data_IF_583070332937
#
_entry.id   IF_583070332937
#
_cell.length_a   1.000
_cell.length_b   1.000
_cell.length_c   1.000
_cell.angle_alpha   90.00
_cell.angle_beta   90.00
_cell.angle_gamma   90.00
#
_symmetry.space_group_name_H-M   'P 1'
#
loop_
_entity.id
_entity.type
_entity.pdbx_description
1 polymer ?
#
# COMPACT_ATOMS: atom_id res chain seq x y z
N UNK A 1 41.49 21.29 3.29
CA UNK A 1 40.20 21.31 3.71
C UNK A 1 39.61 21.04 1.78
N UNK A 2 39.69 19.64 1.52
CA UNK A 2 39.29 18.97 0.04
C UNK A 2 37.92 18.88 -0.12
N UNK A 3 37.24 20.26 -0.68
CA UNK A 3 35.70 20.46 -0.94
C UNK A 3 35.32 18.36 -1.51
N UNK A 4 34.27 17.63 -1.11
CA UNK A 4 33.69 17.20 -1.63
C UNK A 4 32.72 17.16 -2.89
N UNK A 5 33.35 17.35 -4.38
CA UNK A 5 32.71 17.28 -5.20
C UNK A 5 31.12 16.63 -4.79
N UNK A 6 29.92 16.93 -4.98
CA UNK A 6 28.25 16.28 -4.94
C UNK A 6 28.29 15.77 -6.39
N UNK A 7 28.74 14.42 -6.63
CA UNK A 7 27.80 13.73 -7.52
C UNK A 7 26.71 13.29 -8.02
N UNK A 8 26.28 14.95 -8.62
CA UNK A 8 25.24 14.67 -9.27
C UNK A 8 24.75 13.43 -9.90
N UNK A 9 24.32 12.67 -9.53
CA UNK A 9 23.48 11.75 -10.09
C UNK A 9 23.38 11.58 -11.75
N UNK A 10 23.42 10.72 -12.52
CA UNK A 10 22.89 11.28 -14.40
C UNK A 10 21.63 11.17 -14.50
N UNK A 11 21.00 12.19 -14.46
CA UNK A 11 19.42 12.34 -15.04
C UNK A 11 18.98 10.88 -15.53
N UNK A 12 18.41 9.60 -14.47
CA UNK A 12 17.53 9.02 -15.74
C UNK A 12 17.33 9.67 -17.29
N UNK A 13 17.73 8.92 -18.67
CA UNK A 13 17.55 9.57 -19.45
C UNK A 13 16.27 8.16 -19.76
N UNK A 14 15.22 9.03 -19.89
CA UNK A 14 13.51 8.31 -20.43
C UNK A 14 14.34 7.41 -21.72
N UNK A 15 13.55 6.62 -21.82
CA UNK A 15 13.08 5.80 -22.78
C UNK A 15 12.46 5.54 -23.45
N UNK A 16 12.07 6.77 -24.43
CA UNK A 16 10.58 6.70 -25.14
C UNK A 16 10.23 5.77 -26.05
N UNK A 17 10.73 4.59 -25.69
CA UNK A 17 10.16 3.61 -26.75
C UNK A 17 8.84 3.08 -26.46
N UNK A 18 8.26 3.18 -27.40
CA UNK A 18 6.87 1.87 -27.48
C UNK A 18 6.40 1.33 -27.69
N UNK A 19 6.15 0.28 -26.97
CA UNK A 19 5.91 -1.82 -26.80
C UNK A 19 4.02 -1.76 -27.49
N UNK A 20 4.54 -2.72 -28.16
CA UNK A 20 3.26 -3.89 -28.11
C UNK A 20 3.33 -4.39 -27.11
N UNK A 21 1.73 -4.82 -26.41
CA UNK A 21 1.88 -5.82 -25.58
C UNK A 21 0.80 -6.80 -25.30
N UNK A 22 0.61 -7.80 -24.99
CA UNK A 22 -0.38 -8.82 -24.53
C UNK A 22 -0.50 -8.92 -23.13
N UNK A 23 -1.51 -8.48 -22.43
CA UNK A 23 -0.86 -9.51 -20.91
C UNK A 23 -1.32 -10.73 -21.25
N UNK A 24 -0.52 -11.65 -20.24
CA UNK A 24 -0.92 -13.03 -19.80
C UNK A 24 -1.59 -13.02 -18.46
N UNK A 25 -0.80 -12.25 -17.30
CA UNK A 25 -1.20 -12.32 -16.39
C UNK A 25 -1.03 -11.18 -15.55
N UNK A 26 -1.25 -11.32 -14.06
CA UNK A 26 -0.76 -10.37 -13.41
C UNK A 26 -0.04 -10.85 -11.52
N UNK A 27 1.28 -9.71 -11.71
CA UNK A 27 1.83 -9.97 -10.60
C UNK A 27 1.07 -9.58 -9.35
N UNK A 28 1.94 -9.87 -8.16
CA UNK A 28 1.22 -9.85 -6.69
C UNK A 28 1.51 -8.58 -6.24
N UNK A 29 1.87 -7.48 -7.07
CA UNK A 29 1.60 -5.81 -6.50
C UNK A 29 0.40 -5.35 -7.78
N UNK A 30 -0.29 -5.97 -8.59
CA UNK A 30 -1.42 -5.62 -9.56
C UNK A 30 -1.08 -5.45 -10.83
N UNK A 31 0.34 -5.87 -11.31
CA UNK A 31 0.26 -5.29 -12.23
C UNK A 31 0.38 -6.12 -13.53
N UNK A 32 0.12 -5.55 -14.41
CA UNK A 32 0.08 -7.05 -15.76
C UNK A 32 1.16 -7.20 -16.47
N UNK A 33 1.69 -7.80 -16.47
CA UNK A 33 2.93 -9.00 -16.96
C UNK A 33 2.58 -9.55 -18.43
N UNK A 34 3.01 -8.79 -19.15
CA UNK A 34 3.37 -9.50 -20.66
C UNK A 34 4.92 -9.44 -20.78
N UNK A 35 5.12 -10.50 -22.15
CA UNK A 35 6.43 -11.19 -22.62
C UNK A 35 6.63 -10.06 -23.73
N UNK A 36 7.47 -9.26 -23.62
CA UNK A 36 8.10 -8.39 -24.87
C UNK A 36 9.65 -8.24 -25.01
N UNK A 37 10.13 -8.84 -26.76
CA UNK A 37 11.23 -9.14 -26.56
C UNK A 37 11.73 -10.42 -25.83
N UNK A 38 10.90 -11.46 -25.48
CA UNK A 38 11.70 -12.64 -24.82
C UNK A 38 11.85 -12.31 -23.22
N UNK A 39 11.60 -10.85 -23.09
CA UNK A 39 11.63 -10.12 -21.34
C UNK A 39 10.41 -10.15 -20.76
N UNK A 40 10.19 -10.47 -19.50
CA UNK A 40 8.52 -9.96 -18.65
C UNK A 40 8.81 -8.28 -18.46
N UNK A 41 7.95 -7.96 -19.12
CA UNK A 41 7.40 -6.62 -18.84
C UNK A 41 6.09 -6.31 -17.99
N UNK A 42 6.53 -5.14 -16.53
CA UNK A 42 5.45 -4.73 -15.94
C UNK A 42 4.49 -3.64 -16.21
N UNK A 43 3.39 -3.57 -16.85
CA UNK A 43 2.56 -2.69 -16.96
C UNK A 43 1.42 -2.74 -16.14
N UNK A 44 1.65 -1.44 -14.94
CA UNK A 44 0.80 -1.04 -14.42
C UNK A 44 -0.91 -0.72 -14.84
N UNK A 45 -1.66 -0.67 -14.33
CA UNK A 45 -3.17 -0.81 -15.16
C UNK A 45 -3.74 -1.70 -16.00
N UNK A 46 -3.29 -2.62 -16.28
CA UNK A 46 -3.54 -3.44 -17.41
C UNK A 46 -4.45 -5.10 -16.74
N UNK A 47 -4.98 -5.66 -17.14
CA UNK A 47 -5.59 -6.78 -17.17
C UNK A 47 -5.34 -8.21 -18.12
N UNK A 48 -5.27 -9.14 -17.30
CA UNK A 48 -4.86 -10.28 -18.19
C UNK A 48 -5.61 -10.17 -19.67
N UNK A 49 -5.48 -10.47 -20.65
CA UNK A 49 -6.53 -10.47 -21.74
C UNK A 49 -6.74 -9.30 -22.68
N UNK A 50 -5.70 -8.28 -21.89
CA UNK A 50 -5.38 -6.95 -22.81
C UNK A 50 -4.42 -6.86 -23.92
N UNK A 51 -4.61 -5.92 -25.39
CA UNK A 51 -3.36 -5.54 -26.02
C UNK A 51 -3.43 -4.09 -25.96
N UNK A 52 -2.46 -3.53 -26.09
CA UNK A 52 -2.41 -2.53 -26.31
C UNK A 52 -1.09 -1.78 -26.32
N UNK A 53 -0.51 0.02 -26.38
CA UNK A 53 0.58 0.43 -26.66
C UNK A 53 0.97 0.84 -24.99
N UNK A 54 1.95 0.46 -24.64
CA UNK A 54 3.14 1.14 -23.54
C UNK A 54 4.28 1.89 -23.53
N UNK A 55 4.81 2.48 -23.33
CA UNK A 55 5.38 3.22 -23.18
C UNK A 55 6.84 2.86 -21.77
N UNK A 56 7.66 2.52 -22.45
CA UNK A 56 8.83 2.13 -22.10
C UNK A 56 9.38 3.17 -20.79
N UNK A 57 9.63 2.62 -19.39
CA UNK A 57 10.11 3.37 -18.46
C UNK A 57 11.39 3.40 -17.96
N UNK A 58 11.49 1.62 -17.98
CA UNK A 58 13.06 1.35 -17.23
C UNK A 58 12.94 0.31 -18.07
N UNK A 59 14.46 0.01 -18.64
CA UNK A 59 14.88 -1.35 -18.53
C UNK A 59 15.66 -1.92 -17.65
N UNK A 60 16.27 -3.14 -16.56
CA UNK A 60 16.96 -3.46 -16.12
C UNK A 60 16.69 -5.35 -15.33
N UNK A 61 18.12 -5.60 -15.96
CA UNK A 61 18.51 -7.07 -14.84
C UNK A 61 17.55 -8.10 -15.65
N UNK A 62 17.26 -7.73 -16.64
CA UNK A 62 16.07 -8.73 -17.55
C UNK A 62 15.02 -8.39 -17.77
N UNK A 63 14.18 -7.59 -17.03
CA UNK A 63 13.06 -7.22 -16.96
C UNK A 63 12.58 -5.88 -17.63
N UNK A 64 11.45 -5.28 -17.95
CA UNK A 64 11.24 -4.13 -18.15
C UNK A 64 9.96 -3.78 -17.24
N UNK A 65 10.29 -2.18 -17.52
CA UNK A 65 8.64 -1.70 -16.55
C UNK A 65 8.56 -0.80 -17.87
N UNK A 66 7.14 -0.74 -18.00
CA UNK A 66 6.34 0.42 -19.09
C UNK A 66 5.11 0.97 -18.23
N UNK A 67 4.75 1.89 -18.77
CA UNK A 67 3.18 2.55 -18.35
C UNK A 67 2.20 2.41 -19.60
N UNK A 68 1.23 1.95 -18.97
CA UNK A 68 0.02 2.24 -20.50
C UNK A 68 -0.26 3.83 -21.38
N UNK A 69 0.19 3.21 -22.57
CA UNK A 69 -0.29 4.65 -23.80
C UNK A 69 -1.72 4.60 -23.74
N UNK A 70 -2.11 3.16 -24.96
CA UNK A 70 -3.61 2.94 -24.66
C UNK A 70 -3.86 1.77 -25.19
N UNK A 71 -5.20 1.23 -24.91
CA UNK A 71 -5.79 -0.43 -24.69
C UNK A 71 -6.08 -0.15 -26.49
N UNK A 72 -5.68 -1.34 -27.42
CA UNK A 72 -6.71 -1.70 -28.23
C UNK A 72 -7.65 -2.59 -28.21
N UNK A 73 -7.36 -3.24 -27.30
CA UNK A 73 -8.51 -4.74 -27.00
C UNK A 73 -8.44 -4.83 -25.42
N UNK A 74 -9.75 -4.47 -24.90
CA UNK A 74 -9.83 -4.29 -23.32
C UNK A 74 -10.13 -5.98 -22.41
N UNK A 75 -9.94 -5.88 -21.71
CA UNK A 75 -10.95 -7.31 -21.09
C UNK A 75 -11.71 -6.88 -20.24
N UNK A 76 -13.29 -8.04 -20.47
CA UNK A 76 -14.35 -8.23 -20.64
C UNK A 76 -15.04 -7.74 -18.91
N UNK A 77 -14.02 -7.77 -17.93
CA UNK A 77 -14.12 -7.61 -16.05
C UNK A 77 -13.22 -6.17 -15.98
N UNK A 78 -12.66 -5.28 -17.16
CA UNK A 78 -12.46 -3.84 -16.89
C UNK A 78 -13.76 -3.23 -16.64
N UNK A 79 -13.25 -2.21 -15.38
CA UNK A 79 -14.37 -1.49 -15.18
C UNK A 79 -14.06 -0.10 -15.32
N UNK A 80 -14.67 1.36 -15.62
CA UNK A 80 -14.06 2.54 -15.43
C UNK A 80 -13.28 2.92 -13.41
N UNK A 81 -12.77 2.65 -13.18
CA UNK A 81 -12.08 3.14 -12.24
C UNK A 81 -12.92 4.27 -11.51
N UNK A 82 -13.40 4.66 -10.00
CA UNK A 82 -14.30 5.36 -9.70
C UNK A 82 -13.09 6.95 -9.36
N UNK A 83 -11.85 6.59 -9.19
CA UNK A 83 -11.38 7.91 -8.55
C UNK A 83 -10.43 8.56 -10.13
N UNK A 84 -10.66 9.54 -9.93
CA UNK A 84 -10.51 10.32 -11.32
C UNK A 84 -9.02 10.23 -11.50
N UNK A 85 -8.07 9.92 -10.20
CA UNK A 85 -6.40 10.40 -10.06
C UNK A 85 -6.44 8.90 -10.43
N UNK A 86 -6.83 7.85 -10.53
CA UNK A 86 -6.52 6.46 -10.58
C UNK A 86 -5.38 6.06 -11.55
N UNK A 87 -5.12 6.19 -13.14
CA UNK A 87 -4.36 6.44 -13.88
C UNK A 87 -2.71 6.77 -13.30
N UNK A 88 -2.81 7.81 -13.05
CA UNK A 88 -1.42 8.54 -12.68
C UNK A 88 -1.05 8.10 -10.92
N UNK A 89 -2.12 8.07 -10.17
CA UNK A 89 -1.81 7.18 -8.78
C UNK A 89 -1.14 6.48 -8.51
N UNK A 90 0.01 6.00 -7.88
CA UNK A 90 0.56 4.69 -7.91
C UNK A 90 -0.20 3.80 -6.82
N UNK A 91 -1.28 4.60 -5.48
CA UNK A 91 -1.78 4.22 -4.59
C UNK A 91 -2.75 3.08 -5.06
N UNK A 92 -3.90 3.36 -5.83
CA UNK A 92 -4.56 1.84 -6.05
C UNK A 92 -4.22 1.25 -7.18
N UNK A 93 -4.38 -0.21 -7.17
CA UNK A 93 -4.26 -0.93 -8.44
C UNK A 93 -4.77 -1.72 -9.12
N UNK A 94 -5.63 -1.81 -8.24
CA UNK A 94 -7.45 -2.74 -9.19
C UNK A 94 -8.73 -2.23 -9.66
N UNK A 95 -8.77 -0.61 -9.11
CA UNK A 95 -9.94 0.21 -9.48
C UNK A 95 -10.29 -0.35 -10.63
N UNK A 96 -9.97 -0.17 -11.52
CA UNK A 96 -10.06 -0.73 -13.02
C UNK A 96 -10.51 -2.09 -13.60
N UNK A 97 -11.00 -3.04 -12.44
CA UNK A 97 -11.60 -4.15 -12.31
C UNK A 97 -12.41 -4.17 -11.15
N UNK A 98 -13.63 -5.17 -12.11
CA UNK A 98 -14.87 -5.84 -10.75
C UNK A 98 -14.24 -6.47 -9.53
N UNK A 99 -14.51 -6.27 -8.07
CA UNK A 99 -14.29 -6.56 -7.23
C UNK A 99 -14.06 -7.69 -6.77
N UNK A 100 -14.77 -8.80 -7.43
CA UNK A 100 -14.66 -10.14 -8.02
C UNK A 100 -13.63 -11.05 -8.60
N UNK A 101 -13.28 -9.89 -9.59
CA UNK A 101 -11.89 -10.39 -10.50
C UNK A 101 -10.96 -9.82 -9.28
N UNK A 102 -10.59 -8.56 -8.75
CA UNK A 102 -9.54 -8.02 -7.62
C UNK A 102 -9.42 -9.37 -7.17
N UNK A 103 -10.03 -9.57 -6.08
CA UNK A 103 -9.93 -11.17 -5.37
C UNK A 103 -9.29 -12.29 -5.69
N UNK A 104 -10.21 -12.66 -6.95
CA UNK A 104 -9.04 -13.74 -8.25
C UNK A 104 -7.69 -13.59 -8.01
N UNK A 105 -7.78 -12.46 -9.15
CA UNK A 105 -6.17 -12.01 -9.03
C UNK A 105 -5.39 -12.05 -7.82
N UNK A 106 -5.39 -11.17 -6.91
CA UNK A 106 -5.00 -11.72 -5.08
C UNK A 106 -4.67 -13.25 -4.89
N UNK A 107 -5.76 -13.84 -5.05
CA UNK A 107 -5.87 -15.15 -4.63
C UNK A 107 -4.51 -16.30 -5.41
N UNK A 108 -5.15 -15.94 -7.00
CA UNK A 108 -4.14 -16.53 -7.62
C UNK A 108 -2.95 -16.14 -7.60
N UNK A 109 -2.50 -14.89 -7.35
CA UNK A 109 -1.05 -14.62 -6.81
C UNK A 109 -0.74 -15.03 -5.40
N UNK A 110 -1.05 -15.25 -4.41
CA UNK A 110 -0.82 -16.00 -3.12
C UNK A 110 -0.71 -17.39 -3.15
N UNK A 111 -1.69 -18.15 -4.50
CA UNK A 111 -1.62 -19.73 -4.69
C UNK A 111 0.10 -19.52 -5.31
N UNK A 112 0.26 -18.60 -6.44
CA UNK A 112 1.93 -19.01 -7.08
C UNK A 112 2.34 -18.94 -5.97
N UNK A 113 2.87 -17.74 -4.81
CA UNK A 113 4.07 -18.30 -3.84
C UNK A 113 3.66 -19.36 -3.36
N UNK A 114 2.21 -20.40 -3.08
CA UNK A 114 2.58 -20.69 -1.87
C UNK A 114 3.24 -22.24 -2.83
N UNK A 115 2.52 -22.47 -4.21
CA UNK A 115 3.11 -23.64 -4.70
C UNK A 115 4.74 -23.38 -4.97
N UNK A 116 5.18 -22.92 -5.11
CA UNK A 116 6.83 -22.84 -4.50
C UNK A 116 7.52 -22.98 -3.68
N UNK A 117 6.78 -23.20 -2.65
CA UNK A 117 7.26 -23.38 -1.37
C UNK A 117 6.86 -25.22 -1.22
N UNK A 118 8.36 -25.94 -0.66
CA UNK A 118 8.26 -27.31 -0.39
C UNK A 118 7.28 -27.82 0.86
N UNK A 119 6.26 -27.21 0.99
CA UNK A 119 5.45 -27.59 1.94
C UNK A 119 3.91 -27.99 1.27
N UNK A 120 3.08 -28.45 2.34
CA UNK A 120 1.47 -28.80 1.89
C UNK A 120 0.74 -27.11 1.84
N UNK A 121 0.22 -26.35 1.10
CA UNK A 121 -0.66 -25.55 0.84
C UNK A 121 -1.86 -25.72 1.64
N UNK A 122 -2.30 -24.97 2.54
CA UNK A 122 -4.07 -24.74 3.25
C UNK A 122 -5.05 -24.48 1.92
N UNK A 123 -5.57 -24.99 2.52
CA UNK A 123 -6.99 -24.30 1.83
C UNK A 123 -7.01 -22.88 2.33
N UNK A 124 -7.34 -21.77 1.14
CA UNK A 124 -7.07 -20.43 1.69
C UNK A 124 -8.61 -19.86 1.18
N UNK A 125 -8.90 -19.30 2.48
CA UNK A 125 -10.24 -18.37 2.48
C UNK A 125 -9.84 -17.44 2.45
N UNK A 126 -10.64 -16.30 1.36
CA UNK A 126 -10.63 -14.97 1.18
C UNK A 126 -11.50 -14.52 1.45
N UNK A 127 -10.93 -13.67 2.40
CA UNK A 127 -12.58 -12.83 3.35
C UNK A 127 -12.48 -11.17 2.88
N UNK A 128 -13.57 -11.14 1.87
CA UNK A 128 -13.88 -9.44 1.03
C UNK A 128 -14.35 -8.59 2.25
N UNK A 129 -14.02 -7.51 1.43
CA UNK A 129 -14.32 -6.04 2.26
C UNK A 129 -15.53 -5.85 1.78
N UNK A 130 -16.49 -5.07 2.69
CA UNK A 130 -17.48 -4.66 2.06
C UNK A 130 -17.36 -3.54 1.57
N UNK A 131 -16.51 -2.85 1.57
CA UNK A 131 -15.93 -1.35 1.00
C UNK A 131 -14.56 -0.91 0.91
N UNK A 132 -14.21 -1.01 -0.56
CA UNK A 132 -13.29 -0.98 -1.32
C UNK A 132 -12.53 0.75 -1.62
N UNK A 133 -13.28 1.42 -0.81
CA UNK A 133 -12.91 3.11 -0.83
C UNK A 133 -12.99 3.60 0.92
N UNK A 134 -12.84 4.54 1.04
CA UNK A 134 -12.94 5.38 2.25
C UNK A 134 -12.42 4.38 3.14
N UNK A 135 -11.45 3.47 3.40
CA UNK A 135 -11.17 2.63 4.47
C UNK A 135 -9.93 3.02 5.00
N UNK A 136 -8.98 4.04 4.28
CA UNK A 136 -7.55 3.95 4.96
C UNK A 136 -8.10 5.37 6.01
N UNK A 137 -7.28 4.93 7.01
CA UNK A 137 -7.25 5.90 8.29
C UNK A 137 -6.22 6.68 8.48
N UNK A 138 -4.66 6.35 8.03
CA UNK A 138 -3.59 6.81 7.85
C UNK A 138 -3.42 7.14 6.22
N UNK A 139 -2.73 7.92 5.87
CA UNK A 139 -2.07 8.65 4.49
C UNK A 139 -0.97 9.55 4.97
N UNK A 140 0.27 9.06 4.05
CA UNK A 140 1.21 9.99 3.98
C UNK A 140 1.35 10.68 2.85
N UNK A 141 1.64 11.91 2.47
CA UNK A 141 1.67 12.60 1.14
C UNK A 141 2.99 12.94 0.96
N UNK A 142 3.69 12.87 0.07
CA UNK A 142 4.83 13.92 0.06
C UNK A 142 4.80 14.89 -0.48
N UNK A 143 5.57 16.32 -0.38
CA UNK A 143 5.75 17.72 -0.72
C UNK A 143 6.98 18.05 -1.31
N UNK A 144 6.90 18.42 -2.29
CA UNK A 144 7.97 19.48 -2.96
C UNK A 144 7.92 20.88 -3.19
N UNK A 145 8.36 22.03 -2.70
CA UNK A 145 7.79 23.17 -2.89
C UNK A 145 6.31 23.31 -2.25
N UNK A 146 5.70 23.66 -3.82
CA UNK A 146 3.82 23.88 -3.17
C UNK A 146 2.69 22.77 -3.62
N UNK A 147 3.70 21.66 -3.81
CA UNK A 147 3.44 20.92 -4.69
C UNK A 147 2.93 19.23 -3.35
N UNK A 148 1.67 19.14 -3.16
CA UNK A 148 1.57 17.99 -1.88
C UNK A 148 0.55 16.60 -2.69
N UNK A 149 1.12 15.24 -2.64
CA UNK A 149 0.26 14.34 -3.06
C UNK A 149 1.45 13.30 -3.19
N UNK A 150 1.12 11.90 -3.98
CA UNK A 150 1.67 10.86 -4.47
C UNK A 150 2.71 10.61 -4.44
N UNK A 151 4.33 10.14 -5.08
CA UNK A 151 5.34 10.28 -5.67
C UNK A 151 5.24 9.01 -6.86
N UNK A 152 5.12 9.97 -8.06
CA UNK A 152 5.92 8.95 -9.18
C UNK A 152 7.14 8.71 -9.34
N UNK A 153 6.75 7.43 -9.31
CA UNK A 153 7.52 6.20 -9.03
C UNK A 153 8.89 5.92 -10.26
N UNK A 154 8.31 6.39 -11.38
CA UNK A 154 8.92 7.12 -12.88
C UNK A 154 9.88 8.38 -13.07
N UNK A 155 8.96 9.03 -12.53
CA UNK A 155 9.62 10.91 -12.77
C UNK A 155 10.23 11.66 -11.25
N UNK A 156 9.89 10.77 -10.15
CA UNK A 156 9.67 11.58 -9.03
C UNK A 156 9.56 12.30 -8.53
N UNK A 157 8.31 13.22 -8.85
CA UNK A 157 7.59 14.11 -9.04
C UNK A 157 6.70 13.88 -8.28
N UNK A 158 5.77 15.21 -7.48
CA UNK A 158 4.86 14.43 -6.49
C UNK A 158 3.46 15.00 -7.60
N UNK A 159 2.53 14.21 -7.39
CA UNK A 159 1.47 13.90 -8.19
C UNK A 159 0.53 14.33 -7.23
N UNK A 160 -0.50 15.74 -7.41
CA UNK A 160 -1.70 16.33 -6.06
C UNK A 160 -2.71 15.05 -6.72
N UNK A 161 -3.26 14.71 -5.76
CA UNK A 161 -4.84 13.80 -5.34
C UNK A 161 -5.76 14.46 -4.66
N UNK A 162 -6.11 15.68 -4.79
CA UNK A 162 -6.91 16.29 -4.48
C UNK A 162 -8.52 15.79 -3.89
N UNK A 163 -8.83 14.50 -4.39
CA UNK A 163 -10.01 13.49 -4.41
C UNK A 163 -10.01 12.36 -4.61
N UNK A 164 -8.57 12.12 -3.48
CA UNK A 164 -8.11 10.78 -2.73
C UNK A 164 -9.50 10.12 -2.34
N UNK A 165 -10.21 8.85 -3.11
CA UNK A 165 -11.23 8.00 -2.54
C UNK A 165 -10.91 7.14 -1.50
N UNK A 166 -9.77 6.98 -1.21
CA UNK A 166 -8.91 5.71 -0.22
C UNK A 166 -8.96 6.26 1.07
N UNK A 167 -9.34 7.55 0.99
CA UNK A 167 -9.04 7.97 2.72
C UNK A 167 -11.05 8.15 3.38
N UNK A 168 -10.60 7.45 4.56
CA UNK A 168 -11.71 7.41 5.38
C UNK A 168 -11.89 9.15 5.45
N UNK A 169 -13.59 9.35 5.60
CA UNK A 169 -14.47 10.33 5.63
C UNK A 169 -14.11 11.74 6.57
N UNK A 170 -13.49 11.25 7.85
CA UNK A 170 -12.52 11.63 9.24
C UNK A 170 -11.59 12.53 8.98
N UNK A 171 -11.02 12.10 7.93
CA UNK A 171 -9.57 12.28 7.57
C UNK A 171 -9.58 13.86 6.39
N UNK A 172 -11.01 13.88 5.50
CA UNK A 172 -11.54 14.69 4.06
C UNK A 172 -10.98 16.03 4.83
N UNK A 173 -11.35 16.79 5.75
CA UNK A 173 -11.26 18.21 5.39
C UNK A 173 -9.94 18.55 6.55
N UNK A 174 -9.22 17.97 7.05
CA UNK A 174 -7.80 18.07 7.23
C UNK A 174 -6.84 18.22 5.87
N UNK A 175 -7.63 16.66 5.30
CA UNK A 175 -6.83 16.57 3.53
C UNK A 175 -7.23 17.72 2.88
N UNK A 176 -8.33 18.31 2.74
CA UNK A 176 -8.78 19.14 1.70
C UNK A 176 -7.82 20.47 1.57
N UNK A 177 -7.39 20.99 3.35
CA UNK A 177 -7.13 22.20 3.46
C UNK A 177 -5.19 22.01 3.20
N UNK A 178 -4.83 20.79 2.99
CA UNK A 178 -3.58 20.75 2.42
C UNK A 178 -3.31 21.32 0.82
N UNK A 179 -4.31 20.71 -0.10
CA UNK A 179 -4.49 21.31 -1.71
C UNK A 179 -5.18 22.85 -1.44
N UNK A 180 -6.50 23.45 -0.48
CA UNK A 180 -6.90 24.48 -0.86
C UNK A 180 -6.07 25.72 -0.49
N UNK A 181 -5.72 25.80 1.14
CA UNK A 181 -5.02 26.62 1.57
C UNK A 181 -3.44 27.11 1.70
N UNK A 182 -2.97 26.08 1.05
CA UNK A 182 -1.31 25.58 1.06
C UNK A 182 -0.37 26.48 2.08
N UNK A 183 -0.90 27.02 3.36
CA UNK A 183 -0.45 27.86 4.50
C UNK A 183 0.75 27.04 4.88
N UNK A 184 0.73 25.96 5.05
CA UNK A 184 1.98 24.75 5.28
C UNK A 184 3.39 25.02 4.72
N UNK A 185 3.20 25.54 3.22
CA UNK A 185 4.19 26.05 2.87
C UNK A 185 4.65 26.93 2.78
N UNK A 186 4.45 27.95 4.65
CA UNK A 186 5.26 28.98 4.98
C UNK A 186 6.06 28.43 5.98
N UNK A 187 5.45 26.90 6.63
CA UNK A 187 6.47 26.58 7.96
C UNK A 187 7.26 25.40 7.05
N UNK A 188 7.11 25.04 5.72
CA UNK A 188 7.42 23.46 5.30
C UNK A 188 8.34 23.88 3.63
N UNK A 189 9.31 23.59 3.79
CA UNK A 189 10.27 24.63 2.60
C UNK A 189 11.06 23.21 1.93
N UNK A 190 10.88 23.03 0.68
CA UNK A 190 11.77 22.08 -0.05
C UNK A 190 10.80 21.09 -0.12
N UNK A 191 11.73 19.71 0.15
CA UNK A 191 10.68 18.51 0.02
C UNK A 191 10.68 17.97 1.55
N UNK A 192 9.55 17.10 1.30
CA UNK A 192 9.43 16.25 2.50
C UNK A 192 7.97 15.51 2.80
N UNK A 193 7.52 14.99 3.70
CA UNK A 193 6.42 14.39 3.93
C UNK A 193 5.17 14.45 4.78
N UNK A 194 3.88 14.56 4.74
CA UNK A 194 2.98 14.66 5.75
C UNK A 194 2.04 13.72 6.02
N UNK A 195 2.23 13.40 7.19
CA UNK A 195 1.48 12.19 7.74
C UNK A 195 -0.38 12.96 8.53
N UNK A 196 -1.06 12.38 7.47
CA UNK A 196 -2.70 12.84 8.51
C UNK A 196 -2.92 10.85 8.75
N UNK A 197 -3.69 11.20 10.20
CA UNK A 197 -3.71 10.21 10.65
C UNK A 197 -5.06 9.63 11.82
N UNK A 198 -5.69 9.38 11.74
CA UNK A 198 -6.98 9.29 13.13
C UNK A 198 -6.30 8.91 14.21
N UNK A 199 -6.63 9.83 15.45
CA UNK A 199 -6.15 9.00 16.52
C UNK A 199 -8.00 9.32 17.16
N UNK A 200 -7.67 9.13 19.28
CA UNK A 200 -9.30 9.26 19.57
C UNK A 200 -9.52 10.58 19.61
N UNK A 201 -8.84 11.60 19.76
CA UNK A 201 -8.86 12.68 19.60
C UNK A 201 -9.39 13.92 18.56
N UNK A 202 -9.14 13.32 17.34
CA UNK A 202 -9.56 13.65 16.06
C UNK A 202 -8.18 13.68 14.67
N UNK A 203 -7.81 14.22 13.86
CA UNK A 203 -7.02 13.90 13.23
C UNK A 203 -5.52 14.43 13.61
N UNK A 204 -4.69 13.51 13.75
CA UNK A 204 -3.46 14.12 13.83
C UNK A 204 -2.58 14.36 12.60
N UNK A 205 -1.68 15.35 12.52
CA UNK A 205 -0.84 15.63 11.28
C UNK A 205 0.45 15.85 11.90
N UNK A 206 1.76 14.58 11.05
CA UNK A 206 2.62 14.68 11.51
C UNK A 206 3.98 15.38 10.36
N UNK A 207 4.69 16.02 10.35
CA UNK A 207 5.39 16.67 9.22
C UNK A 207 7.26 16.13 9.15
N UNK A 208 7.52 15.39 8.40
CA UNK A 208 8.59 15.00 8.41
C UNK A 208 8.95 14.30 9.63
N UNK A 209 8.46 13.70 10.09
CA UNK A 209 8.56 12.46 11.18
C UNK A 209 8.65 11.38 10.86
N UNK A 210 9.37 10.25 11.14
CA UNK A 210 9.25 8.83 10.72
C UNK A 210 8.52 7.87 10.39
N UNK A 211 8.49 7.64 9.80
CA UNK A 211 6.76 6.59 9.48
C UNK A 211 6.02 6.16 10.72
N UNK A 212 4.81 6.33 10.65
CA UNK A 212 4.02 6.10 12.62
C UNK A 212 4.97 6.20 13.16
N UNK A 213 5.15 7.36 13.31
CA UNK A 213 5.20 8.32 14.32
C UNK A 213 4.96 8.27 15.78
N UNK A 214 2.87 8.23 15.68
CA UNK A 214 2.14 8.45 16.30
C UNK A 214 1.67 6.91 16.63
N UNK A 215 1.97 6.11 16.43
CA UNK A 215 2.25 4.58 16.28
C UNK A 215 1.92 3.72 15.43
N UNK A 216 2.30 2.82 15.34
CA UNK A 216 2.08 1.79 14.43
C UNK A 216 0.41 1.36 14.17
N UNK A 217 -0.48 1.71 13.51
CA UNK A 217 -1.89 1.16 13.27
C UNK A 217 -2.31 0.18 12.41
N UNK A 218 -3.36 -0.59 11.86
CA UNK A 218 -3.43 -1.12 10.86
C UNK A 218 -4.72 0.07 10.16
N UNK A 219 -4.11 0.09 8.66
CA UNK A 219 -4.73 1.57 7.71
C UNK A 219 -6.47 0.87 7.66
N UNK A 220 -6.58 -0.43 7.49
CA UNK A 220 -7.74 -0.64 7.66
C UNK A 220 -8.29 -1.15 8.62
N UNK A 221 -9.11 -0.21 8.98
CA UNK A 221 -9.69 -0.75 10.92
C UNK A 221 -10.72 -2.12 10.55
N UNK A 222 -11.90 -1.79 9.74
CA UNK A 222 -12.79 -2.91 9.08
C UNK A 222 -12.04 -4.38 8.81
N UNK A 223 -10.77 -4.37 8.21
CA UNK A 223 -10.71 -5.63 7.92
C UNK A 223 -9.49 -6.32 8.92
N UNK A 224 -8.77 -5.17 9.78
CA UNK A 224 -8.31 -5.49 10.96
C UNK A 224 -9.03 -6.11 12.11
N UNK A 225 -10.48 -5.82 12.23
CA UNK A 225 -11.41 -6.51 13.20
C UNK A 225 -11.66 -8.04 12.46
N UNK A 226 -11.71 -8.39 11.45
CA UNK A 226 -11.88 -9.51 10.58
C UNK A 226 -10.40 -10.42 10.84
N UNK A 227 -9.54 -9.74 10.80
CA UNK A 227 -7.83 -10.36 10.79
C UNK A 227 -7.94 -10.58 12.27
N UNK A 228 -8.21 -9.93 13.70
CA UNK A 228 -8.32 -10.15 14.93
C UNK A 228 -9.29 -11.58 15.15
N UNK A 229 -10.46 -11.35 14.76
CA UNK A 229 -11.75 -12.38 14.71
C UNK A 229 -10.98 -13.74 14.38
N UNK A 230 -10.83 -13.91 13.17
CA UNK A 230 -10.00 -15.25 12.50
C UNK A 230 -8.73 -15.57 13.20
N UNK A 231 -8.19 -15.17 14.15
CA UNK A 231 -7.18 -15.09 15.35
C UNK A 231 -7.96 -16.06 16.37
N UNK A 232 -8.97 -15.09 16.97
CA UNK A 232 -9.49 -15.94 18.09
C UNK A 232 -10.25 -17.15 17.69
N UNK A 233 -10.68 -17.17 16.80
CA UNK A 233 -11.33 -18.36 16.22
C UNK A 233 -10.18 -19.51 16.16
N UNK A 234 -9.26 -19.24 15.63
CA UNK A 234 -8.21 -20.17 15.80
C UNK A 234 -7.33 -20.68 16.72
N UNK A 235 -8.28 -20.07 17.97
CA UNK A 235 -7.20 -20.17 19.30
C UNK A 235 -8.13 -20.73 19.81
N UNK A 236 -9.93 -20.37 19.46
CA UNK A 236 -10.95 -20.80 20.36
C UNK A 236 -11.30 -22.17 21.34
N UNK A 237 -10.38 -23.24 20.40
CA UNK A 237 -10.42 -24.78 21.46
C UNK A 237 -9.19 -24.91 22.44
N UNK A 238 -8.37 -23.86 22.12
CA UNK A 238 -6.98 -23.75 22.92
C UNK A 238 -7.11 -23.23 24.51
N UNK A 239 -6.90 -24.11 25.42
CA UNK A 239 -6.24 -23.65 26.95
C UNK A 239 -5.03 -22.54 26.72
N UNK A 240 -5.12 -21.34 26.71
CA UNK A 240 -3.78 -20.77 26.79
C UNK A 240 -3.02 -20.08 27.79
N UNK A 241 -2.28 -20.74 28.49
CA UNK A 241 -2.04 -20.27 29.62
C UNK A 241 -0.71 -19.38 29.55
N UNK A 242 -0.09 -19.32 28.35
CA UNK A 242 1.40 -18.75 28.08
C UNK A 242 0.78 -18.05 26.60
N UNK A 243 0.98 -17.12 26.15
CA UNK A 243 1.30 -16.42 24.82
C UNK A 243 2.34 -15.95 24.70
N UNK A 244 3.19 -15.93 23.93
CA UNK A 244 3.99 -15.20 22.69
C UNK A 244 4.22 -14.48 21.44
N UNK A 245 3.71 -13.29 21.93
CA UNK A 245 3.14 -12.46 20.42
C UNK A 245 4.74 -11.87 20.15
N UNK A 246 5.62 -12.42 18.72
CA UNK A 246 6.37 -11.85 18.15
C UNK A 246 5.79 -10.67 16.77
N UNK A 247 6.79 -9.97 16.85
CA UNK A 247 6.59 -8.59 16.05
C UNK A 247 5.17 -7.87 16.35
N UNK A 248 5.04 -7.97 17.85
CA UNK A 248 3.57 -7.37 18.57
C UNK A 248 3.58 -6.38 18.35
N UNK A 249 4.14 -5.64 18.04
CA UNK A 249 4.20 -3.87 17.91
C UNK A 249 3.37 -3.10 19.27
N UNK A 250 2.25 -2.81 19.03
CA UNK A 250 0.89 -2.38 20.54
C UNK A 250 0.30 -3.39 20.53
N UNK A 251 0.12 -4.59 20.21
CA UNK A 251 -0.82 -6.05 20.80
C UNK A 251 -1.26 -5.88 20.12
N UNK A 252 -1.95 -5.54 18.79
CA UNK A 252 -2.67 -5.45 17.81
C UNK A 252 -3.63 -7.09 17.55
N UNK A 253 -2.81 -8.13 17.69
CA UNK A 253 -3.60 -9.69 17.39
C UNK A 253 -3.56 -10.37 18.68
N UNK A 254 -2.82 -9.57 19.70
CA UNK A 254 -2.66 -10.48 21.39
C UNK A 254 -3.39 -9.98 22.51
N UNK A 255 -3.97 -8.33 22.39
CA UNK A 255 -4.93 -7.80 23.03
C UNK A 255 -5.61 -8.52 23.21
N UNK A 256 -7.15 -8.68 22.13
CA UNK A 256 -7.82 -9.49 22.11
C UNK A 256 -8.07 -11.14 23.10
N UNK A 257 -7.05 -11.60 23.29
CA UNK A 257 -6.65 -12.70 23.59
C UNK A 257 -6.55 -12.66 25.26
N UNK A 258 -6.12 -11.73 25.76
CA UNK A 258 -5.90 -11.56 27.04
C UNK A 258 -6.84 -10.80 27.71
N UNK A 259 -7.29 -10.37 26.72
CA UNK A 259 -8.47 -9.25 27.41
C UNK A 259 -9.50 -9.96 28.41
N UNK A 260 -10.10 -9.54 29.63
CA UNK A 260 -10.51 -9.99 30.46
C UNK A 260 -10.24 -11.52 31.02
N UNK A 261 -8.96 -12.11 30.62
CA UNK A 261 -8.58 -13.10 31.55
C UNK A 261 -7.32 -12.77 31.70
N UNK A 262 -7.46 -12.56 33.11
CA UNK A 262 -5.64 -11.94 33.71
C UNK A 262 -4.90 -13.01 34.25
N UNK A 263 -4.91 -14.35 34.28
CA UNK A 263 -4.34 -15.36 34.08
C UNK A 263 -3.45 -15.96 33.52
N UNK A 264 -3.36 -15.48 31.53
CA UNK A 264 -2.83 -15.60 31.00
C UNK A 264 -1.17 -14.47 30.97
N UNK A 265 -0.29 -15.32 31.07
CA UNK A 265 0.94 -14.92 31.05
C UNK A 265 1.02 -15.01 29.58
N UNK A 266 1.04 -13.36 29.56
CA UNK A 266 1.99 -12.59 27.92
C UNK A 266 3.22 -12.27 27.66
N UNK A 267 4.30 -12.43 26.82
CA UNK A 267 5.16 -11.86 26.10
C UNK A 267 5.06 -11.48 24.85
N UNK A 268 5.81 -10.10 25.30
CA UNK A 268 5.45 -9.12 23.78
C UNK A 268 6.81 -8.90 23.31
N UNK A 269 7.22 -9.13 22.12
CA UNK A 269 8.89 -9.00 21.67
C UNK A 269 8.51 -8.45 19.91
N UNK A 270 9.14 -7.00 20.23
CA UNK A 270 9.08 -6.07 19.25
C UNK A 270 10.45 -5.59 18.84
N UNK A 271 11.02 -4.82 17.82
CA UNK A 271 12.40 -4.18 17.61
C UNK A 271 11.91 -2.85 18.47
N UNK A 272 10.92 -2.41 18.51
CA UNK A 272 11.34 -1.41 18.69
C UNK A 272 10.68 -1.13 20.36
N UNK A 273 11.14 -1.48 21.29
CA UNK A 273 10.44 -1.49 22.52
C UNK A 273 9.41 -0.07 22.82
N UNK A 274 10.16 0.59 22.80
CA UNK A 274 8.98 1.88 23.35
C UNK A 274 7.70 2.00 22.33
N UNK A 275 7.38 1.18 21.81
CA UNK A 275 6.15 0.86 21.00
C UNK A 275 5.02 -0.18 21.99
N UNK A 276 6.03 -1.30 22.28
CA UNK A 276 5.33 -1.91 23.53
C UNK A 276 4.63 -1.05 24.71
N UNK A 277 3.20 -1.51 24.81
CA UNK A 277 3.15 -1.04 25.93
C UNK A 277 3.64 -1.63 27.13
N UNK A 278 4.34 -0.32 27.62
CA UNK A 278 4.75 -1.12 29.37
C UNK A 278 4.05 -1.40 30.05
N UNK A 279 3.16 -2.05 30.68
CA UNK A 279 3.03 -2.62 31.74
C UNK A 279 3.95 -3.22 32.61
N UNK A 280 4.49 -2.04 33.63
CA UNK A 280 4.89 -1.95 34.56
C UNK A 280 5.25 -3.21 35.72
N UNK A 281 6.13 -4.06 35.29
CA UNK A 281 6.16 -5.36 36.19
C UNK A 281 6.77 -4.52 37.18
N UNK A 282 5.47 -4.68 38.20
CA UNK A 282 5.80 -3.92 39.77
C UNK A 282 6.16 -5.24 40.23
#
# INVERSE_FOLDING_TARGET
>A
MKQRRRHTKPKKKFIERALEFAIENMDSMGQGVAKVDNKPCFIPKTLPGETGIATLTKASKGVMFARLKSLDITADNREEPACVHFESCPGCHYLHTDYQSELLYKQQALDNHLKRLSAPVPEVEVVPTEQRLGYRNRIQLHYRHKYIGMIDGVTNNVLEIPECLAIDERLRTAFDELYNDKSWTEDHEGNGHCELYLTEEGVGVAWDKPYAHGGFSQVNEPMNRVLREAVLKTLKDDEVDTLLDLFSGEGNLSDPIVEGNDAIERVMVDYAPERVKQESLS
#
